data_IF_798395217909
#
_entry.id   IF_798395217909
#
_cell.length_a   1.000
_cell.length_b   1.000
_cell.length_c   1.000
_cell.angle_alpha   90.00
_cell.angle_beta   90.00
_cell.angle_gamma   90.00
#
_symmetry.space_group_name_H-M   'P 1'
#
loop_
_entity.id
_entity.type
_entity.pdbx_description
1 polymer ?
#
# COMPACT_ATOMS: atom_id res chain seq x y z
N UNK A 1 -8.02 -23.22 33.20
CA UNK A 1 -6.85 -22.87 34.20
C UNK A 1 -7.26 -21.05 33.58
N UNK A 2 -7.12 -20.48 34.63
CA UNK A 2 -7.21 -18.60 33.74
C UNK A 2 -6.05 -18.25 33.89
N UNK A 3 -5.55 -17.15 32.49
CA UNK A 3 -4.58 -16.88 32.23
C UNK A 3 -4.36 -15.79 33.25
N UNK A 4 -2.88 -15.56 33.79
CA UNK A 4 -2.39 -14.21 34.88
C UNK A 4 -2.09 -13.19 33.45
N UNK A 5 -3.08 -12.25 34.13
CA UNK A 5 -2.66 -10.91 33.24
C UNK A 5 -1.85 -10.02 34.36
N UNK A 6 -1.00 -9.24 33.21
CA UNK A 6 -0.28 -8.21 33.88
C UNK A 6 -1.02 -7.19 34.72
N UNK A 7 -0.30 -6.69 36.31
CA UNK A 7 -0.97 -5.52 36.54
C UNK A 7 -0.13 -4.47 36.77
N UNK A 8 0.89 -4.62 36.09
CA UNK A 8 1.97 -3.16 35.42
C UNK A 8 1.02 -2.01 34.92
N UNK A 9 1.60 -1.10 35.67
CA UNK A 9 0.63 0.33 34.78
C UNK A 9 1.55 0.47 33.57
N UNK A 10 0.78 0.76 32.47
CA UNK A 10 0.97 0.75 31.11
C UNK A 10 2.24 2.35 30.94
N UNK A 11 2.66 1.82 30.32
CA UNK A 11 3.50 3.51 29.89
C UNK A 11 3.55 3.68 28.63
N UNK A 12 2.89 4.84 27.49
CA UNK A 12 2.97 4.88 26.60
C UNK A 12 4.13 4.84 26.01
N UNK A 13 4.66 3.83 25.07
CA UNK A 13 5.89 4.03 24.71
C UNK A 13 6.10 5.04 23.51
N UNK A 14 5.12 6.02 22.96
CA UNK A 14 5.25 7.43 22.24
C UNK A 14 5.13 8.07 22.76
N UNK A 15 6.41 9.56 23.27
CA UNK A 15 6.49 10.34 23.97
C UNK A 15 5.33 11.77 23.76
N UNK A 16 4.55 12.25 24.21
CA UNK A 16 3.53 13.34 24.14
C UNK A 16 3.70 14.38 23.05
N UNK A 17 5.34 14.86 22.54
CA UNK A 17 5.83 15.55 21.57
C UNK A 17 5.99 14.84 20.35
N UNK A 18 5.34 13.22 20.37
CA UNK A 18 5.71 12.62 18.97
C UNK A 18 4.45 13.11 18.20
N UNK A 19 5.27 14.19 17.25
CA UNK A 19 4.49 14.34 15.61
C UNK A 19 4.11 13.31 14.97
N UNK A 20 2.90 12.89 15.05
CA UNK A 20 3.09 11.56 13.90
C UNK A 20 2.39 12.22 12.08
N UNK A 21 3.50 12.63 11.53
CA UNK A 21 3.49 13.07 10.51
C UNK A 21 2.39 11.66 9.29
N UNK A 22 1.55 11.97 9.30
CA UNK A 22 0.85 11.09 8.24
C UNK A 22 1.34 11.76 7.37
N UNK A 23 1.83 10.63 6.31
CA UNK A 23 2.24 12.00 4.98
C UNK A 23 1.07 11.09 4.03
N UNK A 24 0.37 11.84 4.05
CA UNK A 24 -0.75 11.59 2.56
C UNK A 24 -0.67 12.80 1.95
N UNK A 25 0.31 12.63 1.26
CA UNK A 25 1.48 13.06 0.39
C UNK A 25 0.55 14.64 -1.00
N UNK A 26 -0.37 15.55 -0.47
CA UNK A 26 -0.70 16.04 -1.03
C UNK A 26 0.42 17.45 -1.64
N UNK A 27 1.58 17.61 -2.45
CA UNK A 27 2.73 18.51 -2.65
C UNK A 27 3.79 17.93 -3.34
N UNK A 28 3.96 17.49 -4.42
CA UNK A 28 4.96 17.49 -5.33
C UNK A 28 6.48 17.69 -5.00
N UNK A 29 7.18 16.72 -4.83
CA UNK A 29 8.84 16.54 -5.11
C UNK A 29 8.96 14.87 -6.13
N UNK A 30 8.83 15.24 -7.43
CA UNK A 30 8.85 14.00 -8.08
C UNK A 30 7.79 13.42 -8.51
N UNK A 31 6.61 14.04 -9.08
CA UNK A 31 5.90 13.39 -9.51
C UNK A 31 6.14 12.77 -11.04
N UNK A 32 6.87 11.63 -11.16
CA UNK A 32 6.95 11.48 -12.47
C UNK A 32 5.07 10.85 -13.36
N UNK A 33 4.88 11.95 -14.13
CA UNK A 33 3.57 11.64 -14.65
C UNK A 33 3.27 10.59 -15.05
N UNK A 34 4.36 9.08 -14.99
CA UNK A 34 4.07 8.30 -15.42
C UNK A 34 3.82 7.36 -14.63
N UNK A 35 4.14 7.71 -13.09
CA UNK A 35 4.45 6.91 -11.74
C UNK A 35 2.78 7.07 -11.30
N UNK A 36 2.08 6.54 -11.28
CA UNK A 36 1.03 6.70 -10.18
C UNK A 36 1.18 6.28 -8.94
N UNK A 37 0.66 7.44 -7.88
CA UNK A 37 1.06 7.37 -6.87
C UNK A 37 -0.38 6.64 -6.15
N UNK A 38 -1.18 7.11 -6.65
CA UNK A 38 -2.69 6.42 -5.88
C UNK A 38 -3.21 5.63 -6.97
N UNK A 39 -4.40 4.71 -6.31
CA UNK A 39 -4.68 3.42 -6.96
C UNK A 39 -5.87 4.30 -8.11
N UNK A 40 -6.47 5.43 -7.99
CA UNK A 40 -7.21 6.27 -8.83
C UNK A 40 -6.87 6.95 -9.88
N UNK A 41 -5.42 7.52 -9.57
CA UNK A 41 -4.17 7.76 -10.93
C UNK A 41 -3.98 6.75 -11.65
N UNK A 42 -3.74 5.59 -10.98
CA UNK A 42 -3.23 4.37 -11.75
C UNK A 42 -4.63 3.81 -12.95
N UNK A 43 -5.09 3.65 -12.20
CA UNK A 43 -6.69 3.58 -12.95
C UNK A 43 -7.46 4.25 -14.20
N UNK A 44 -6.80 5.82 -13.56
CA UNK A 44 -7.23 7.01 -14.97
C UNK A 44 -5.99 6.83 -15.83
N UNK A 45 -5.02 6.69 -15.78
CA UNK A 45 -3.90 6.97 -16.67
C UNK A 45 -4.25 5.99 -18.04
N UNK A 46 -3.43 6.56 -18.51
CA UNK A 46 -3.68 5.87 -20.33
C UNK A 46 -2.95 4.71 -20.47
N UNK A 47 -2.34 3.71 -19.37
CA UNK A 47 -1.19 2.51 -19.19
C UNK A 47 -2.36 1.78 -17.90
N UNK A 48 -3.70 1.94 -17.53
CA UNK A 48 -4.09 0.94 -16.89
C UNK A 48 -4.82 0.04 -17.72
N UNK A 49 -5.10 0.09 -18.94
CA UNK A 49 -5.85 -0.71 -20.44
C UNK A 49 -4.27 -2.07 -19.93
N UNK A 50 -3.28 -1.29 -20.21
CA UNK A 50 -2.09 -2.36 -20.86
C UNK A 50 -1.81 -3.23 -19.50
N UNK A 51 -1.79 -2.27 -17.75
CA UNK A 51 -1.96 -3.57 -17.03
C UNK A 51 -3.07 -4.34 -16.47
N UNK A 52 -3.98 -4.04 -17.17
CA UNK A 52 -5.08 -5.11 -16.95
C UNK A 52 -4.72 -6.07 -18.34
N UNK A 53 -4.68 -5.86 -19.83
CA UNK A 53 -4.09 -7.04 -20.64
C UNK A 53 -2.96 -7.92 -19.45
N UNK A 54 -1.64 -7.01 -19.84
CA UNK A 54 -0.75 -7.81 -19.15
C UNK A 54 -1.02 -9.09 -17.55
N UNK A 55 -1.87 -8.45 -16.60
CA UNK A 55 -2.29 -9.06 -15.76
C UNK A 55 -3.69 -10.46 -16.60
N UNK A 56 -4.39 -10.16 -17.16
CA UNK A 56 -5.13 -11.54 -17.95
C UNK A 56 -4.03 -12.11 -18.68
N UNK A 57 -3.38 -11.66 -19.43
CA UNK A 57 -2.13 -12.24 -20.24
C UNK A 57 -1.51 -13.72 -19.24
N UNK A 58 -0.80 -12.96 -17.80
CA UNK A 58 0.68 -13.88 -17.20
C UNK A 58 -0.67 -15.12 -16.10
N UNK A 59 -2.73 -14.53 -16.39
CA UNK A 59 -3.26 -15.56 -15.32
C UNK A 59 -3.34 -16.43 -16.69
N UNK A 60 -3.39 -16.25 -18.28
CA UNK A 60 -3.58 -17.37 -19.44
C UNK A 60 -1.98 -18.07 -19.50
N UNK A 61 -1.05 -17.63 -19.08
CA UNK A 61 0.23 -18.19 -18.90
C UNK A 61 0.22 -19.15 -18.02
N UNK A 62 -0.08 -18.58 -16.90
CA UNK A 62 0.31 -19.88 -15.64
C UNK A 62 -0.86 -20.86 -16.37
N UNK A 63 -1.55 -20.68 -16.46
CA UNK A 63 -3.27 -21.89 -17.40
C UNK A 63 -2.35 -22.62 -18.28
N UNK A 64 -1.84 -22.26 -19.31
CA UNK A 64 -1.17 -22.59 -20.23
C UNK A 64 0.24 -23.15 -19.97
N UNK A 65 0.77 -22.87 -18.76
CA UNK A 65 2.14 -23.33 -18.80
C UNK A 65 1.87 -24.69 -17.57
N UNK A 66 0.89 -24.94 -17.06
CA UNK A 66 0.59 -26.15 -16.15
C UNK A 66 1.72 -26.23 -15.42
N UNK A 67 2.03 -24.63 -14.45
CA UNK A 67 2.71 -24.67 -12.90
C UNK A 67 2.06 -25.37 -11.52
#
# INVERSE_FOLDING_TARGET
MPLRKSTRERRCAIPDDYIVCLQEHEVGIGLMEDDPINFHQAMESSNSQKWIDAMNEEIKSMKNNDV
#
